data_IF_768646722770
#
_entry.id   IF_768646722770
#
_cell.length_a   1.000
_cell.length_b   1.000
_cell.length_c   1.000
_cell.angle_alpha   90.00
_cell.angle_beta   90.00
_cell.angle_gamma   90.00
#
_symmetry.space_group_name_H-M   'P 1'
#
loop_
_entity.id
_entity.type
_entity.pdbx_description
1 polymer ?
#
# COMPACT_ATOMS: atom_id res chain seq x y z
N UNK A 1 -12.84 -23.64 -20.09
CA UNK A 1 -12.40 -22.08 -19.16
C UNK A 1 -11.91 -21.15 -19.70
N UNK A 2 -12.77 -20.14 -19.62
CA UNK A 2 -12.20 -18.68 -20.25
C UNK A 2 -11.22 -18.08 -19.52
N UNK A 3 -9.54 -17.70 -20.28
CA UNK A 3 -8.76 -16.80 -19.68
C UNK A 3 -9.38 -15.61 -18.41
N UNK A 4 -10.27 -14.89 -19.17
CA UNK A 4 -10.76 -13.93 -18.64
C UNK A 4 -11.42 -13.75 -17.54
N UNK A 5 -11.71 -15.19 -17.01
CA UNK A 5 -12.30 -15.02 -15.89
C UNK A 5 -11.37 -15.59 -14.75
N UNK A 6 -10.31 -16.09 -15.19
CA UNK A 6 -9.15 -16.14 -13.94
C UNK A 6 -8.61 -15.24 -13.51
N UNK A 7 -8.17 -14.01 -14.69
CA UNK A 7 -7.67 -12.66 -14.32
C UNK A 7 -8.37 -12.13 -13.73
N UNK A 8 -9.44 -11.93 -13.48
CA UNK A 8 -10.93 -11.61 -12.35
C UNK A 8 -10.26 -11.72 -11.03
N UNK A 9 -10.63 -13.14 -11.29
CA UNK A 9 -10.45 -14.04 -9.82
C UNK A 9 -9.23 -13.66 -8.81
N UNK A 10 -8.16 -13.87 -10.20
CA UNK A 10 -6.48 -13.64 -9.49
C UNK A 10 -6.54 -11.71 -9.25
N UNK A 11 -7.07 -11.07 -9.59
CA UNK A 11 -6.81 -9.41 -9.31
C UNK A 11 -7.90 -9.41 -8.09
N UNK A 12 -9.21 -9.99 -8.37
CA UNK A 12 -9.80 -9.52 -6.62
C UNK A 12 -9.16 -10.56 -5.38
N UNK A 13 -8.46 -11.74 -5.58
CA UNK A 13 -7.80 -12.31 -4.51
C UNK A 13 -6.44 -11.34 -3.82
N UNK A 14 -5.81 -10.66 -4.87
CA UNK A 14 -5.16 -9.59 -4.86
C UNK A 14 -5.69 -8.50 -3.80
N UNK A 15 -6.40 -8.08 -4.25
CA UNK A 15 -7.15 -6.63 -3.75
C UNK A 15 -7.19 -6.75 -2.53
N UNK A 16 -8.26 -7.79 -2.20
CA UNK A 16 -8.76 -8.68 -1.18
C UNK A 16 -7.30 -9.41 0.09
N UNK A 17 -6.59 -9.44 -0.35
CA UNK A 17 -5.08 -9.64 0.25
C UNK A 17 -4.42 -8.49 1.00
N UNK A 18 -3.99 -7.59 -0.23
CA UNK A 18 -3.54 -6.12 0.15
C UNK A 18 -3.89 -5.82 0.96
N UNK A 19 -5.83 -5.61 0.45
CA UNK A 19 -6.59 -4.84 1.94
C UNK A 19 -6.41 -5.63 3.27
N UNK A 20 -6.17 -6.79 3.44
CA UNK A 20 -5.89 -7.28 4.85
C UNK A 20 -4.57 -6.73 5.48
N UNK A 21 -3.69 -7.17 4.58
CA UNK A 21 -2.22 -6.41 4.61
C UNK A 21 -2.70 -4.77 5.44
N UNK A 22 -3.19 -4.31 4.34
CA UNK A 22 -3.05 -2.70 4.77
C UNK A 22 -3.79 -2.27 5.88
N UNK A 23 -4.92 -3.29 6.24
CA UNK A 23 -5.68 -2.63 7.66
C UNK A 23 -4.71 -3.26 8.58
N UNK A 24 -3.66 -4.16 8.81
CA UNK A 24 -2.73 -4.51 9.83
C UNK A 24 -1.94 -3.36 9.82
N UNK A 25 -1.21 -3.14 8.78
CA UNK A 25 0.25 -2.62 8.90
C UNK A 25 0.14 -0.68 8.27
N UNK A 26 -0.89 -0.59 7.69
CA UNK A 26 -0.47 1.00 7.46
C UNK A 26 -2.08 1.86 7.96
N UNK A 27 -3.48 1.17 8.55
CA UNK A 27 -4.16 2.52 8.67
C UNK A 27 -3.76 3.20 10.13
N UNK A 28 -2.97 2.98 10.74
CA UNK A 28 -2.84 3.26 11.83
C UNK A 28 -2.21 5.03 11.35
N UNK A 29 -1.25 5.62 10.17
CA UNK A 29 -1.14 6.55 9.92
C UNK A 29 -1.84 6.79 8.05
N UNK A 30 -2.28 5.95 7.89
CA UNK A 30 -2.63 5.83 5.98
C UNK A 30 -4.21 5.39 5.95
N UNK A 31 -4.99 5.70 7.13
CA UNK A 31 -6.63 5.47 7.20
C UNK A 31 -7.55 6.06 6.12
N UNK A 32 -7.94 5.40 5.32
CA UNK A 32 -8.76 5.76 4.20
C UNK A 32 -7.84 6.60 3.15
N UNK A 33 -6.69 6.58 2.82
CA UNK A 33 -5.95 6.99 2.15
C UNK A 33 -5.64 8.09 2.31
N UNK A 34 -5.68 8.84 3.91
CA UNK A 34 -4.97 9.92 4.06
C UNK A 34 -3.62 9.88 4.96
N UNK A 35 -3.08 10.63 5.08
CA UNK A 35 -1.49 11.07 6.40
C UNK A 35 -1.77 11.49 7.39
N UNK A 36 -2.04 11.45 8.63
CA UNK A 36 -1.91 11.97 9.86
C UNK A 36 -0.83 12.77 10.10
N UNK A 37 0.29 12.21 9.83
CA UNK A 37 1.70 12.68 10.14
C UNK A 37 1.88 14.15 9.38
N UNK A 38 1.77 13.63 7.65
CA UNK A 38 1.92 15.25 7.03
C UNK A 38 1.17 14.72 6.05
N UNK A 39 0.13 16.18 5.66
CA UNK A 39 -1.10 16.39 5.40
C UNK A 39 -0.90 16.09 3.78
N UNK A 40 0.30 16.80 3.19
CA UNK A 40 0.97 16.66 1.74
C UNK A 40 1.10 15.46 1.06
N UNK A 41 1.42 14.38 2.14
CA UNK A 41 1.96 13.29 1.74
C UNK A 41 1.03 11.75 1.56
N UNK A 42 -0.18 12.38 1.41
CA UNK A 42 -1.42 11.00 1.37
C UNK A 42 -1.47 10.20 0.16
N UNK A 43 -1.75 8.80 0.40
CA UNK A 43 -2.09 7.88 -1.12
C UNK A 43 -2.94 8.60 -1.91
N UNK A 44 -3.48 9.94 -2.39
CA UNK A 44 -4.09 10.22 -3.57
C UNK A 44 -3.53 10.44 -4.24
N UNK A 45 -3.73 9.82 -5.53
CA UNK A 45 -3.15 10.00 -7.03
C UNK A 45 -2.19 11.44 -6.85
N UNK A 46 -3.17 12.47 -6.70
CA UNK A 46 -2.57 14.07 -7.32
C UNK A 46 -1.31 14.26 -5.93
N UNK A 47 -0.87 13.50 -4.51
CA UNK A 47 0.14 13.61 -3.63
C UNK A 47 1.39 12.56 -4.30
N UNK A 48 0.79 11.93 -4.96
CA UNK A 48 1.16 10.31 -5.01
C UNK A 48 2.69 10.94 -6.57
N UNK A 49 2.00 11.85 -7.35
CA UNK A 49 2.11 12.57 -8.43
C UNK A 49 3.16 13.55 -7.62
N UNK A 50 2.76 14.49 -7.35
CA UNK A 50 3.48 15.63 -6.27
C UNK A 50 4.70 15.31 -5.87
N UNK A 51 4.58 14.30 -4.89
CA UNK A 51 6.08 13.30 -4.14
C UNK A 51 6.86 12.54 -5.34
N UNK A 52 6.56 12.17 -6.60
CA UNK A 52 7.23 11.67 -7.59
C UNK A 52 6.99 9.54 -7.29
N UNK A 53 6.07 9.12 -6.92
CA UNK A 53 6.02 7.57 -6.59
C UNK A 53 4.32 7.30 -6.51
N UNK A 54 4.23 8.00 -7.59
CA UNK A 54 2.57 7.24 -8.38
C UNK A 54 3.12 5.83 -8.93
N UNK A 55 4.06 5.51 -9.05
CA UNK A 55 3.87 4.29 -9.52
C UNK A 55 4.33 2.74 -8.52
N UNK A 56 3.83 1.65 -8.94
CA UNK A 56 3.85 0.25 -8.19
C UNK A 56 5.21 0.62 -7.69
N UNK A 57 6.38 0.23 -8.70
CA UNK A 57 7.90 0.28 -7.83
C UNK A 57 7.64 1.57 -6.79
N UNK A 58 7.20 3.54 -7.07
CA UNK A 58 7.49 3.75 -6.15
C UNK A 58 6.90 3.98 -5.15
N UNK A 59 5.84 3.03 -4.66
CA UNK A 59 4.88 2.47 -3.62
C UNK A 59 5.59 1.82 -3.12
N UNK A 60 6.47 0.54 -3.76
CA UNK A 60 7.21 -0.18 -3.28
C UNK A 60 8.16 -0.06 -2.96
N UNK A 61 9.07 0.88 -3.12
CA UNK A 61 10.40 1.32 -2.52
C UNK A 61 10.51 2.44 -1.53
N UNK A 62 9.26 2.94 -1.29
CA UNK A 62 8.76 3.83 0.03
C UNK A 62 8.30 2.95 1.12
N UNK A 63 7.76 1.48 0.83
CA UNK A 63 7.15 0.91 1.82
C UNK A 63 8.39 -0.08 2.24
N UNK A 64 9.34 -0.29 1.01
CA UNK A 64 10.44 -0.97 1.71
C UNK A 64 11.09 -0.78 2.52
N UNK A 65 11.08 0.38 2.38
CA UNK A 65 13.01 1.25 2.88
C UNK A 65 12.41 2.41 3.64
N UNK A 66 11.14 2.90 3.77
CA UNK A 66 10.90 4.09 4.14
C UNK A 66 11.06 5.27 3.75
N UNK A 67 10.90 6.57 4.44
CA UNK A 67 10.83 7.63 3.83
C UNK A 67 10.77 8.59 4.89
N UNK A 68 11.69 9.56 5.31
CA UNK A 68 11.14 10.64 6.41
C UNK A 68 10.63 9.78 7.59
N UNK A 69 9.72 10.40 7.84
CA UNK A 69 8.65 9.64 9.47
C UNK A 69 8.05 8.37 8.61
N UNK A 70 7.73 7.87 8.09
CA UNK A 70 7.36 6.75 7.75
C UNK A 70 8.37 5.73 7.95
N UNK A 71 7.73 4.55 8.24
CA UNK A 71 9.42 3.31 9.00
C UNK A 71 9.07 2.63 7.02
N UNK A 72 10.20 2.33 7.43
CA UNK A 72 10.49 1.09 6.04
C UNK A 72 10.33 -0.51 6.85
N UNK A 73 9.24 -0.87 5.96
CA UNK A 73 8.68 -2.93 6.00
C UNK A 73 9.70 -3.66 5.78
N UNK A 74 10.52 -3.66 4.92
CA UNK A 74 11.51 -4.69 3.80
C UNK A 74 12.18 -5.72 4.86
N UNK A 75 12.84 -6.34 4.34
CA UNK A 75 13.45 -7.29 5.44
C UNK A 75 14.94 -7.16 5.60
N UNK A 76 15.43 -5.77 4.36
CA UNK A 76 16.72 -5.39 4.06
C UNK A 76 16.64 -4.00 4.77
N UNK A 77 15.51 -3.26 4.83
CA UNK A 77 15.44 -2.21 5.71
C UNK A 77 16.86 -1.96 6.62
N UNK A 78 17.27 -0.87 6.21
CA UNK A 78 18.67 -0.26 6.94
C UNK A 78 18.68 0.97 6.94
N UNK A 79 19.13 1.90 8.16
CA UNK A 79 19.43 1.18 9.60
C UNK A 79 18.61 0.96 9.94
N UNK A 80 18.87 0.20 11.60
CA UNK A 80 17.59 -0.01 12.41
C UNK A 80 16.31 0.99 12.66
N UNK A 81 17.27 2.20 12.91
CA UNK A 81 16.15 3.60 12.81
C UNK A 81 15.43 4.21 11.95
N UNK A 82 15.57 3.80 11.14
CA UNK A 82 14.70 4.18 9.75
C UNK A 82 13.59 3.38 9.35
N UNK A 83 13.32 2.17 9.88
CA UNK A 83 12.37 0.88 9.75
C UNK A 83 11.26 0.54 10.48
N UNK A 84 10.50 -0.13 10.33
CA UNK A 84 9.27 -0.42 11.60
C UNK A 84 10.50 -1.42 13.14
N UNK A 85 9.37 -1.26 14.32
CA UNK A 85 10.12 -1.68 15.07
C UNK A 85 9.36 -2.95 15.33
N UNK A 86 8.51 -3.49 14.54
CA UNK A 86 7.00 -4.38 14.26
C UNK A 86 8.21 -5.64 13.36
N UNK A 87 7.34 -6.71 13.00
CA UNK A 87 7.51 -7.16 12.07
C UNK A 87 7.77 -6.80 10.70
N UNK A 88 9.02 -7.21 10.09
CA UNK A 88 8.85 -6.84 8.55
C UNK A 88 8.23 -8.09 7.85
N UNK A 89 7.96 -7.23 6.76
CA UNK A 89 7.41 -8.13 5.43
C UNK A 89 8.09 -8.12 4.08
N UNK A 90 7.99 -9.69 3.99
CA UNK A 90 8.47 -10.61 2.55
C UNK A 90 7.99 -9.36 1.48
N UNK A 91 8.92 -9.61 0.30
CA UNK A 91 8.93 -8.69 -0.67
C UNK A 91 7.74 -8.73 -1.79
N UNK A 92 7.20 -10.14 -1.23
CA UNK A 92 5.84 -10.28 -2.41
C UNK A 92 4.61 -9.84 -1.01
N UNK A 93 4.53 -9.49 0.11
CA UNK A 93 3.58 -8.79 0.88
C UNK A 93 3.96 -7.17 0.24
N UNK A 94 4.94 -6.87 0.26
CA UNK A 94 5.12 -5.21 -0.29
C UNK A 94 4.69 -4.82 -1.91
N UNK A 95 5.06 -5.83 -2.32
CA UNK A 95 4.32 -6.22 -3.72
C UNK A 95 2.57 -5.76 -3.48
N UNK A 96 2.05 -6.85 -3.10
CA UNK A 96 0.83 -6.94 -2.95
C UNK A 96 0.23 -5.61 -2.16
N UNK A 97 0.82 -4.87 -1.21
CA UNK A 97 0.52 -3.87 -0.62
C UNK A 97 0.31 -2.39 -1.63
N UNK A 98 1.63 -2.71 -2.49
CA UNK A 98 1.77 -1.51 -3.24
C UNK A 98 0.95 -1.78 -4.78
N UNK A 99 0.79 -2.67 -5.34
CA UNK A 99 -0.78 -2.86 -5.88
C UNK A 99 -1.85 -2.39 -5.40
N UNK A 100 -2.30 -3.11 -4.19
CA UNK A 100 -3.27 -2.43 -3.60
C UNK A 100 -3.42 -0.70 -3.62
N UNK A 101 -2.50 0.21 -3.28
CA UNK A 101 -2.50 1.49 -2.96
C UNK A 101 -2.54 2.19 -4.18
N UNK A 102 -2.04 1.37 -5.28
CA UNK A 102 -2.19 1.93 -6.74
C UNK A 102 -3.65 1.52 -7.00
N UNK A 103 -3.99 0.91 -6.99
CA UNK A 103 -5.40 0.06 -7.40
C UNK A 103 -6.44 1.08 -6.50
N UNK A 104 -6.13 1.57 -5.31
CA UNK A 104 -6.91 2.26 -4.65
C UNK A 104 -7.11 4.09 -4.85
N UNK A 105 -5.62 4.48 -5.03
CA UNK A 105 -5.14 5.69 -5.78
C UNK A 105 -6.37 6.23 -6.74
N UNK A 106 -5.61 4.90 -7.76
CA UNK A 106 -6.63 5.11 -9.12
C UNK A 106 -7.98 5.33 -9.02
N UNK A 107 -8.48 4.44 -7.96
CA UNK A 107 -10.17 4.68 -7.46
C UNK A 107 -10.74 6.14 -6.87
N UNK A 108 -9.78 6.49 -6.52
CA UNK A 108 -9.68 7.82 -5.45
C UNK A 108 -10.03 7.19 -4.54
N UNK A 109 -9.84 6.18 -4.01
CA UNK A 109 -9.86 5.45 -2.56
C UNK A 109 -11.31 5.76 -2.02
N UNK A 110 -12.49 4.65 -2.97
CA UNK A 110 -13.66 4.53 -2.56
C UNK A 110 -13.90 4.00 -1.03
N UNK A 111 -14.58 4.04 -0.42
CA UNK A 111 -15.49 3.49 1.25
C UNK A 111 -15.38 1.93 1.07
N UNK A 112 -14.45 0.63 1.40
CA UNK A 112 -14.16 -0.72 1.41
C UNK A 112 -15.48 -1.05 2.33
N UNK A 113 -16.43 -0.56 3.35
CA UNK A 113 -17.36 -0.76 4.00
C UNK A 113 -18.72 -1.20 2.74
N UNK A 114 -18.71 -1.84 1.75
CA UNK A 114 -20.36 -2.09 1.33
C UNK A 114 -20.23 -3.35 0.36
N UNK A 115 -19.18 -4.38 0.75
CA UNK A 115 -19.22 -5.98 -0.24
C UNK A 115 -19.19 -7.06 0.58
N UNK A 116 -20.10 -7.11 1.89
CA UNK A 116 -20.19 -8.48 2.38
C UNK A 116 -21.69 -8.26 3.34
N UNK A 117 -22.63 -8.50 2.11
CA UNK A 117 -23.67 -9.19 2.23
C UNK A 117 -24.10 -10.20 1.67
#
# INVERSE_FOLDING_TARGET
>A
MSPTLFAAESLSQTISSGARLFQKACIGCHDMGGNILQPDATLFMKDLQRNGVSTEEGIYNITYYGKGRMPGFGEKCAPRGQCTFGPRLQEEEIKLLAEFVKSQADRGWPNIESRGD
#
